data_IF_057914061884
#
_entry.id   IF_057914061884
#
_cell.length_a   1.000
_cell.length_b   1.000
_cell.length_c   1.000
_cell.angle_alpha   90.00
_cell.angle_beta   90.00
_cell.angle_gamma   90.00
#
_symmetry.space_group_name_H-M   'P 1'
#
loop_
_entity.id
_entity.type
_entity.pdbx_description
1 polymer ?
#
# COMPACT_ATOMS: atom_id res chain seq x y z
N UNK A 1 -8.01 -16.42 21.98
CA UNK A 1 -7.83 -16.53 20.41
C UNK A 1 -7.74 -15.17 19.76
N UNK A 2 -8.39 -14.65 19.68
CA UNK A 2 -8.84 -13.05 19.12
C UNK A 2 -7.91 -11.95 19.91
N UNK A 3 -7.38 -11.96 20.94
CA UNK A 3 -6.14 -11.08 21.81
C UNK A 3 -4.68 -11.16 20.66
N UNK A 4 -4.23 -12.79 20.38
CA UNK A 4 -2.85 -12.74 20.00
C UNK A 4 -3.03 -12.68 18.51
N UNK A 5 -4.20 -13.30 17.71
CA UNK A 5 -4.45 -12.61 16.37
C UNK A 5 -4.34 -11.57 16.29
N UNK A 6 -5.05 -10.35 16.77
CA UNK A 6 -4.51 -8.65 17.16
C UNK A 6 -3.43 -8.47 17.18
N UNK A 7 -2.71 -9.19 18.27
CA UNK A 7 -1.34 -9.14 18.18
C UNK A 7 -0.34 -8.91 17.18
N UNK A 8 -0.67 -9.98 16.27
CA UNK A 8 -0.47 -10.55 15.14
C UNK A 8 0.11 -9.68 14.14
N UNK A 9 -1.22 -9.55 14.11
CA UNK A 9 -1.69 -8.43 13.10
C UNK A 9 -1.33 -6.40 13.19
N UNK A 10 -1.17 -6.23 14.38
CA UNK A 10 -0.47 -4.99 14.55
C UNK A 10 1.12 -4.99 14.78
N UNK A 11 1.36 -6.18 14.51
CA UNK A 11 2.90 -6.61 14.98
C UNK A 11 3.82 -6.53 12.97
N UNK A 12 2.56 -7.04 12.56
CA UNK A 12 2.88 -7.11 11.24
C UNK A 12 2.88 -5.78 10.12
N UNK A 13 1.67 -4.72 10.79
CA UNK A 13 1.72 -3.37 10.06
C UNK A 13 2.73 -3.28 10.78
N UNK A 14 3.23 -2.54 11.80
CA UNK A 14 4.36 -1.81 12.48
C UNK A 14 5.96 -2.14 11.89
N UNK A 15 5.99 -3.71 11.45
CA UNK A 15 7.55 -3.87 10.63
C UNK A 15 7.56 -3.69 9.48
N UNK A 16 5.97 -3.36 8.67
CA UNK A 16 6.43 -2.86 7.83
C UNK A 16 6.65 -1.31 7.31
N UNK A 17 5.86 -0.51 8.37
CA UNK A 17 6.40 0.45 8.53
C UNK A 17 7.85 0.70 9.04
N UNK A 18 7.97 0.01 9.86
CA UNK A 18 9.78 0.19 9.98
C UNK A 18 10.58 -0.39 9.01
N UNK A 19 10.18 -1.50 8.31
CA UNK A 19 10.85 -1.94 6.72
C UNK A 19 10.61 -0.19 5.70
N UNK A 20 9.65 0.06 5.59
CA UNK A 20 10.00 1.17 5.03
C UNK A 20 10.45 2.51 4.85
N UNK A 21 10.75 2.86 6.27
CA UNK A 21 11.71 3.66 7.04
C UNK A 21 13.12 3.13 6.42
N UNK A 22 13.48 2.07 7.03
CA UNK A 22 14.93 1.47 6.59
C UNK A 22 14.90 1.37 5.15
N UNK A 23 14.08 1.12 4.52
CA UNK A 23 14.52 1.21 2.91
C UNK A 23 14.69 2.99 2.29
N UNK A 24 13.75 3.90 2.98
CA UNK A 24 13.82 5.29 2.63
C UNK A 24 15.40 5.62 3.35
N UNK A 25 15.87 5.18 4.18
CA UNK A 25 17.35 5.32 4.79
C UNK A 25 18.33 4.87 4.52
N UNK A 26 18.67 3.79 3.62
CA UNK A 26 19.24 3.21 3.04
C UNK A 26 19.14 3.79 1.36
N UNK A 27 18.55 4.21 0.93
CA UNK A 27 17.72 4.79 -0.07
C UNK A 27 19.01 6.42 -0.06
N UNK A 28 18.68 7.02 0.84
CA UNK A 28 19.52 8.31 1.30
C UNK A 28 20.65 8.26 1.35
N UNK A 29 21.14 7.37 2.08
CA UNK A 29 22.52 6.58 2.16
C UNK A 29 23.06 6.41 0.98
N UNK A 30 22.48 5.78 0.06
CA UNK A 30 23.33 5.24 -1.13
C UNK A 30 23.16 6.48 -2.25
N UNK A 31 22.47 7.41 -2.54
CA UNK A 31 21.98 8.64 -2.80
C UNK A 31 23.59 9.27 -2.47
N UNK A 32 23.91 9.87 -1.34
CA UNK A 32 24.95 10.44 -0.68
C UNK A 32 26.19 9.92 -1.02
N UNK A 33 26.46 8.42 -0.84
CA UNK A 33 27.73 7.73 -0.87
C UNK A 33 27.93 8.14 -2.69
N UNK A 34 26.65 7.82 -3.44
CA UNK A 34 27.07 8.40 -4.92
C UNK A 34 27.76 9.39 -5.67
N UNK A 35 26.93 10.73 -4.58
CA UNK A 35 27.68 12.02 -4.67
C UNK A 35 29.19 11.86 -4.20
N UNK A 36 29.31 11.55 -3.07
CA UNK A 36 30.91 11.31 -2.89
C UNK A 36 31.61 10.82 -3.58
N UNK A 37 31.55 9.84 -4.06
CA UNK A 37 32.04 9.31 -5.22
C UNK A 37 32.29 10.10 -6.66
N UNK A 38 31.35 10.54 -7.14
CA UNK A 38 31.38 11.95 -8.19
C UNK A 38 32.07 12.39 -7.49
N UNK A 39 31.86 13.38 -6.67
CA UNK A 39 33.30 14.31 -6.07
C UNK A 39 33.87 14.19 -5.79
N UNK A 40 34.83 12.91 -5.73
CA UNK A 40 36.39 12.68 -5.56
C UNK A 40 36.44 12.30 -7.25
N UNK A 41 36.13 11.79 -8.17
CA UNK A 41 36.21 11.75 -9.63
C UNK A 41 36.54 12.98 -10.29
N UNK A 42 35.49 14.21 -9.55
CA UNK A 42 35.72 15.77 -10.21
C UNK A 42 36.80 16.03 -9.33
N UNK A 43 37.16 15.79 -7.99
CA UNK A 43 38.36 16.04 -7.39
C UNK A 43 39.84 16.04 -8.23
N UNK A 44 39.75 14.48 -8.87
CA UNK A 44 40.85 13.88 -9.59
C UNK A 44 40.72 14.83 -11.23
N UNK A 45 39.52 15.39 -11.40
CA UNK A 45 39.40 16.02 -13.04
C UNK A 45 39.98 17.37 -12.45
N UNK A 46 39.72 18.03 -11.61
CA UNK A 46 40.46 19.34 -11.19
C UNK A 46 41.94 19.84 -10.62
N UNK A 47 42.62 18.66 -10.74
CA UNK A 47 43.88 18.06 -9.91
C UNK A 47 44.71 17.95 -11.92
N UNK A 48 43.97 17.09 -12.60
CA UNK A 48 44.63 17.06 -14.08
C UNK A 48 44.77 17.76 -14.77
N UNK A 49 43.36 18.93 -14.65
CA UNK A 49 43.18 20.34 -15.03
C UNK A 49 44.16 21.37 -14.81
N UNK A 50 44.76 21.19 -13.48
CA UNK A 50 45.71 22.39 -13.00
C UNK A 50 47.10 21.89 -13.15
N UNK A 51 47.97 20.33 -13.51
CA UNK A 51 48.73 19.80 -13.89
C UNK A 51 48.74 20.05 -15.22
N UNK A 52 47.48 19.96 -16.13
CA UNK A 52 48.02 20.28 -17.63
C UNK A 52 47.96 22.40 -18.06
N UNK A 53 47.43 22.79 -17.10
CA UNK A 53 47.55 23.79 -17.33
C UNK A 53 48.93 24.65 -17.25
N UNK A 54 49.63 23.61 -16.23
CA UNK A 54 51.03 24.33 -15.35
C UNK A 54 52.06 24.12 -16.97
N UNK A 55 51.71 22.73 -17.00
CA UNK A 55 52.76 21.74 -18.12
C UNK A 55 52.55 23.15 -19.56
N UNK A 56 51.06 23.04 -20.01
CA UNK A 56 51.42 24.52 -21.14
C UNK A 56 51.93 25.59 -20.94
N UNK A 57 51.38 26.18 -19.50
CA UNK A 57 52.64 27.37 -19.74
C UNK A 57 54.23 26.97 -19.59
N UNK A 58 54.55 25.97 -18.70
CA UNK A 58 55.82 25.87 -18.59
C UNK A 58 56.38 25.56 -20.01
N UNK A 59 55.55 25.28 -21.27
CA UNK A 59 56.32 24.96 -22.70
C UNK A 59 56.23 26.80 -23.24
N UNK A 60 55.18 27.13 -23.24
CA UNK A 60 55.32 28.66 -23.43
C UNK A 60 56.44 29.30 -23.30
N UNK A 61 56.97 29.63 -21.79
CA UNK A 61 58.04 29.75 -20.82
C UNK A 61 59.42 29.40 -21.54
N UNK A 62 59.76 28.06 -21.78
CA UNK A 62 60.81 27.78 -22.56
C UNK A 62 61.42 28.16 -23.57
N UNK A 63 59.99 28.51 -24.08
CA UNK A 63 60.74 28.93 -25.87
C UNK A 63 60.84 30.32 -26.15
N UNK A 64 60.45 31.47 -24.83
CA UNK A 64 60.49 32.71 -24.77
C UNK A 64 61.18 33.48 -23.67
N UNK A 65 61.58 33.03 -22.87
CA UNK A 65 62.15 33.72 -21.52
C UNK A 65 63.66 34.28 -22.22
N UNK A 66 64.22 35.24 -21.63
CA UNK A 66 65.63 35.00 -21.82
C UNK A 66 66.11 35.50 -20.30
N UNK A 67 66.13 34.70 -19.19
CA UNK A 67 66.36 34.19 -17.92
C UNK A 67 66.30 32.81 -17.98
N UNK A 68 67.21 32.52 -17.49
CA UNK A 68 67.74 31.25 -16.79
C UNK A 68 67.61 30.91 -15.67
N UNK A 69 66.98 29.68 -15.03
CA UNK A 69 66.45 30.08 -13.64
C UNK A 69 66.98 28.66 -13.35
N UNK A 70 67.58 28.44 -11.92
CA UNK A 70 68.26 27.49 -11.34
C UNK A 70 67.42 27.19 -10.07
N UNK A 71 66.85 26.11 -9.60
CA UNK A 71 66.14 26.16 -8.08
C UNK A 71 66.76 24.79 -7.95
N UNK A 72 67.60 24.47 -6.58
CA UNK A 72 68.13 23.84 -6.07
C UNK A 72 66.81 23.69 -4.95
N UNK A 73 66.51 22.31 -4.01
CA UNK A 73 65.91 21.44 -3.17
C UNK A 73 66.27 20.36 -2.51
N UNK A 74 66.21 20.01 -0.96
CA UNK A 74 66.90 19.40 -0.18
C UNK A 74 65.40 18.41 -0.15
N UNK A 75 65.74 17.51 0.16
CA UNK A 75 64.17 16.09 0.05
C UNK A 75 64.86 15.46 1.49
N UNK A 76 63.79 14.93 1.86
CA UNK A 76 64.15 13.99 3.09
C UNK A 76 64.83 12.47 2.50
N UNK A 77 64.37 12.11 1.77
CA UNK A 77 64.90 10.92 0.75
C UNK A 77 66.09 10.97 0.11
N UNK A 78 66.99 12.00 -0.18
CA UNK A 78 68.14 12.23 -1.06
C UNK A 78 69.20 12.89 -0.13
N UNK A 79 70.64 12.25 -0.06
CA UNK A 79 71.54 12.53 0.71
C UNK A 79 71.87 14.40 0.17
N UNK A 80 71.95 14.73 -1.25
CA UNK A 80 71.94 16.30 -1.93
C UNK A 80 70.88 16.95 -2.40
N UNK A 81 71.64 18.21 -2.35
CA UNK A 81 69.85 18.71 -3.04
C UNK A 81 69.48 18.24 -4.45
N UNK A 82 68.16 18.32 -4.83
CA UNK A 82 67.80 18.06 -6.42
C UNK A 82 67.72 19.11 -7.17
N UNK A 83 68.23 19.61 -8.47
CA UNK A 83 68.19 21.18 -8.67
C UNK A 83 67.52 21.08 -10.28
N UNK A 84 66.69 21.42 -10.25
CA UNK A 84 66.22 21.82 -11.76
C UNK A 84 66.48 23.01 -12.43
N UNK A 85 66.50 23.12 -13.51
CA UNK A 85 66.77 24.27 -14.52
C UNK A 85 65.90 24.68 -15.58
N UNK A 86 65.40 26.09 -15.77
CA UNK A 86 64.87 26.07 -16.95
C UNK A 86 65.79 27.20 -17.78
N UNK A 87 66.24 26.78 -18.89
CA UNK A 87 67.07 27.78 -19.74
C UNK A 87 66.35 28.09 -21.01
N UNK A 88 66.01 29.06 -21.62
CA UNK A 88 65.34 29.25 -22.53
C UNK A 88 66.64 28.83 -23.91
N UNK A 89 65.60 27.86 -24.81
CA UNK A 89 66.37 27.20 -25.70
C UNK A 89 67.84 26.98 -26.06
N UNK A 90 67.51 25.46 -25.92
CA UNK A 90 68.79 24.63 -25.97
C UNK A 90 70.34 24.42 -25.72
N UNK A 91 70.33 25.72 -24.73
CA UNK A 91 71.78 26.03 -23.67
C UNK A 91 71.48 25.28 -22.59
N UNK A 92 72.44 24.69 -22.05
CA UNK A 92 72.45 23.88 -20.84
C UNK A 92 72.35 22.40 -20.70
N UNK A 93 72.76 21.50 -20.89
CA UNK A 93 73.29 20.25 -20.36
C UNK A 93 74.05 20.00 -19.20
N UNK A 94 73.52 19.93 -17.81
CA UNK A 94 74.11 19.64 -16.96
C UNK A 94 74.88 18.69 -16.00
N UNK A 95 75.99 18.93 -16.32
CA UNK A 95 76.99 17.51 -15.95
C UNK A 95 78.03 17.99 -14.67
N UNK A 96 77.31 17.50 -13.48
CA UNK A 96 78.27 18.04 -12.19
C UNK A 96 77.89 19.38 -11.53
N UNK A 97 76.89 19.93 -11.59
CA UNK A 97 76.30 21.32 -11.29
C UNK A 97 76.87 22.31 -12.22
N UNK A 98 77.28 22.49 -12.97
CA UNK A 98 77.99 23.85 -14.30
C UNK A 98 77.11 24.11 -15.06
N UNK A 99 77.15 24.99 -15.70
CA UNK A 99 76.26 25.46 -16.67
C UNK A 99 77.26 25.76 -17.80
N UNK A 100 77.14 25.28 -19.15
CA UNK A 100 77.88 25.73 -19.88
C UNK A 100 77.10 26.87 -20.89
N UNK A 101 77.42 27.88 -21.38
CA UNK A 101 76.55 28.86 -22.29
C UNK A 101 77.17 28.36 -23.97
N UNK A 102 75.86 28.45 -24.37
CA UNK A 102 76.48 28.93 -25.79
C UNK A 102 76.22 29.84 -26.70
N UNK A 103 77.52 30.13 -26.91
CA UNK A 103 77.97 31.03 -27.96
C UNK A 103 77.11 32.01 -28.81
N UNK A 104 76.11 32.62 -28.47
CA UNK A 104 75.04 33.72 -29.66
C UNK A 104 73.83 33.90 -28.78
N UNK A 105 73.67 33.98 -27.76
CA UNK A 105 72.79 34.81 -27.17
C UNK A 105 73.06 35.86 -26.21
N UNK A 106 72.99 37.56 -26.05
CA UNK A 106 73.48 38.17 -25.32
C UNK A 106 73.13 37.78 -23.98
N UNK A 107 73.48 38.73 -22.92
CA UNK A 107 73.09 38.63 -21.37
C UNK A 107 72.27 37.62 -20.94
N UNK A 108 72.26 36.36 -20.61
CA UNK A 108 71.23 36.20 -20.18
C UNK A 108 71.42 36.53 -18.50
N UNK A 109 70.48 36.45 -17.67
CA UNK A 109 70.65 36.65 -16.53
C UNK A 109 69.75 35.25 -15.91
N UNK A 110 70.89 35.09 -14.93
CA UNK A 110 70.89 33.90 -14.05
C UNK A 110 70.32 33.93 -12.78
N UNK A 111 69.43 33.42 -12.33
CA UNK A 111 68.43 33.62 -11.05
C UNK A 111 68.55 32.64 -10.36
N UNK A 112 69.25 32.21 -9.33
CA UNK A 112 69.00 31.28 -8.69
C UNK A 112 68.33 31.21 -7.37
N UNK A 113 67.76 30.08 -6.34
CA UNK A 113 66.85 29.92 -5.57
C UNK A 113 67.44 28.67 -4.79
N UNK A 114 67.28 28.69 -3.34
CA UNK A 114 67.28 27.38 -2.69
C UNK A 114 66.25 27.19 -1.66
N UNK A 115 65.64 25.54 -1.62
CA UNK A 115 64.37 25.12 -0.64
C UNK A 115 64.74 24.38 0.15
N UNK A 116 64.70 24.22 1.06
CA UNK A 116 64.66 23.30 2.41
C UNK A 116 62.62 22.32 2.15
N UNK A 117 62.88 21.14 1.37
CA UNK A 117 61.91 20.63 1.35
C UNK A 117 61.88 19.22 1.71
N UNK A 118 62.91 19.17 3.04
CA UNK A 118 63.04 18.05 3.78
C UNK A 118 61.71 16.79 4.67
N UNK A 119 60.75 17.85 4.44
CA UNK A 119 59.37 17.49 5.06
C UNK A 119 58.51 16.41 4.04
N UNK A 120 58.99 16.27 2.69
CA UNK A 120 58.67 15.70 1.80
C UNK A 120 59.39 14.61 0.74
N UNK A 121 58.72 13.63 -0.06
CA UNK A 121 59.81 12.79 -1.20
C UNK A 121 60.20 13.37 -2.33
N UNK A 122 61.03 13.14 -3.28
CA UNK A 122 61.09 13.49 -4.09
C UNK A 122 60.54 13.54 -5.40
N UNK A 123 59.52 12.27 -5.15
CA UNK A 123 58.77 12.15 -5.97
C UNK A 123 57.54 12.66 -6.07
N UNK A 124 56.79 13.51 -4.97
CA UNK A 124 55.82 14.27 -5.01
C UNK A 124 56.22 16.19 -5.57
N UNK A 125 57.63 16.07 -5.96
CA UNK A 125 58.63 17.40 -5.84
C UNK A 125 59.27 17.76 -7.60
N UNK A 126 59.29 17.30 -7.86
CA UNK A 126 60.26 17.75 -9.52
C UNK A 126 58.67 18.91 -10.35
N UNK A 127 57.67 18.66 -10.10
CA UNK A 127 56.72 19.32 -10.55
C UNK A 127 56.45 20.60 -9.60
N UNK A 128 56.68 20.89 -8.24
CA UNK A 128 57.12 21.54 -7.50
C UNK A 128 57.63 22.78 -7.91
N UNK A 129 59.05 22.17 -8.53
CA UNK A 129 60.30 22.67 -8.70
C UNK A 129 59.84 23.66 -10.48
N UNK A 130 59.85 22.67 -11.32
CA UNK A 130 58.94 23.53 -12.49
C UNK A 130 57.69 23.98 -12.28
N UNK A 131 56.69 24.07 -11.57
CA UNK A 131 55.94 25.21 -11.22
C UNK A 131 56.26 26.62 -10.56
N UNK A 132 57.03 26.39 -9.41
CA UNK A 132 57.77 27.57 -9.33
C UNK A 132 58.65 28.25 -10.29
N UNK A 133 59.32 27.69 -10.49
CA UNK A 133 60.38 28.23 -11.70
C UNK A 133 58.72 29.31 -12.95
N UNK A 134 57.95 28.48 -13.17
CA UNK A 134 57.21 28.67 -14.28
C UNK A 134 55.73 29.67 -13.50
N UNK A 135 55.81 29.84 -12.65
CA UNK A 135 55.16 31.16 -11.50
C UNK A 135 55.97 32.05 -11.38
N UNK A 136 57.09 31.99 -11.74
CA UNK A 136 58.30 33.30 -11.18
C UNK A 136 58.54 34.12 -12.78
N UNK A 137 58.14 33.30 -13.70
CA UNK A 137 58.90 33.42 -15.24
C UNK A 137 57.22 34.08 -15.59
N UNK A 138 56.22 34.12 -14.89
CA UNK A 138 54.73 34.09 -15.48
C UNK A 138 53.81 34.97 -14.56
N UNK A 139 53.15 36.11 -14.34
CA UNK A 139 52.44 36.52 -13.76
C UNK A 139 51.08 35.30 -14.03
N UNK A 140 49.99 35.09 -12.67
CA UNK A 140 49.47 34.43 -12.77
C UNK A 140 47.93 35.18 -13.38
N UNK A 141 47.58 35.04 -14.40
CA UNK A 141 45.85 35.31 -15.14
C UNK A 141 45.50 34.70 -14.29
N UNK A 142 44.20 34.99 -13.82
CA UNK A 142 42.63 34.38 -13.47
C UNK A 142 42.19 34.17 -14.48
N UNK A 143 41.95 35.31 -15.43
CA UNK A 143 40.85 34.84 -16.53
C UNK A 143 41.33 33.81 -17.79
N UNK A 144 42.85 34.25 -17.77
CA UNK A 144 43.38 33.16 -18.51
C UNK A 144 42.86 31.82 -18.30
N UNK A 145 43.56 31.08 -16.76
CA UNK A 145 43.13 30.59 -16.57
C UNK A 145 41.91 29.81 -16.10
N UNK A 146 40.78 30.95 -15.46
CA UNK A 146 39.49 30.07 -15.75
C UNK A 146 38.66 29.46 -17.03
N UNK A 147 39.38 30.42 -18.39
CA UNK A 147 39.17 30.19 -19.65
C UNK A 147 39.81 28.86 -20.21
N UNK A 148 41.02 28.29 -19.83
CA UNK A 148 41.50 26.97 -20.13
C UNK A 148 40.78 25.97 -18.94
N UNK A 149 40.39 26.50 -17.47
CA UNK A 149 39.83 25.02 -17.12
C UNK A 149 38.67 25.08 -17.18
N UNK A 150 37.54 25.74 -17.50
CA UNK A 150 36.47 26.29 -18.57
C UNK A 150 35.90 24.84 -19.58
N UNK A 151 37.24 25.52 -20.64
CA UNK A 151 37.23 24.33 -21.58
C UNK A 151 37.76 23.25 -21.59
N UNK A 152 38.16 22.14 -20.58
CA UNK A 152 39.35 21.56 -20.17
C UNK A 152 37.47 20.39 -19.32
N UNK A 153 36.94 21.31 -17.89
CA UNK A 153 36.09 20.75 -17.45
C UNK A 153 34.67 20.74 -17.79
N UNK A 154 34.42 21.59 -18.68
CA UNK A 154 32.41 22.30 -18.96
C UNK A 154 31.91 22.61 -18.61
N UNK A 155 30.50 22.13 -18.20
CA UNK A 155 29.99 23.08 -17.46
C UNK A 155 29.90 22.99 -16.12
N UNK A 156 31.05 21.37 -15.55
CA UNK A 156 31.12 21.49 -14.08
C UNK A 156 31.77 22.42 -13.18
N UNK A 157 32.44 22.83 -14.13
CA UNK A 157 33.08 24.13 -13.35
C UNK A 157 32.54 25.69 -13.34
N UNK A 158 32.18 26.10 -12.02
CA UNK A 158 31.78 27.31 -11.78
C UNK A 158 32.52 28.82 -11.64
N UNK A 159 34.39 28.54 -10.87
CA UNK A 159 34.91 29.67 -10.25
C UNK A 159 36.20 29.15 -9.73
N UNK A 160 37.23 30.02 -10.24
CA UNK A 160 38.51 29.44 -8.93
C UNK A 160 39.01 30.52 -8.31
N UNK A 161 39.58 30.32 -7.32
CA UNK A 161 39.77 31.42 -6.67
C UNK A 161 41.49 30.51 -5.97
N UNK A 162 42.55 31.87 -6.30
CA UNK A 162 43.83 31.56 -5.60
C UNK A 162 43.53 31.41 -4.22
N UNK A 163 44.40 30.78 -3.09
CA UNK A 163 44.44 31.06 -1.99
C UNK A 163 45.82 30.73 -1.38
N UNK A 164 46.04 31.38 -0.93
CA UNK A 164 48.01 31.22 0.16
C UNK A 164 47.07 30.95 1.61
N UNK A 165 48.00 29.79 2.17
CA UNK A 165 47.55 29.27 2.99
C UNK A 165 48.78 29.06 4.44
N UNK A 166 48.58 28.83 5.02
CA UNK A 166 49.38 29.12 6.51
C UNK A 166 50.37 27.75 6.28
N UNK A 167 49.63 26.47 5.74
CA UNK A 167 50.58 25.27 5.66
C UNK A 167 50.84 24.72 4.30
N UNK A 168 51.68 24.25 3.55
CA UNK A 168 51.96 23.91 2.27
C UNK A 168 50.69 22.50 2.44
N UNK A 169 49.94 22.43 0.84
CA UNK A 169 49.35 21.66 0.33
C UNK A 169 49.81 20.81 -0.36
N UNK A 170 50.04 19.46 -0.11
CA UNK A 170 50.70 18.42 -1.14
C UNK A 170 49.51 17.63 -1.87
N UNK A 171 48.54 17.36 -1.78
CA UNK A 171 47.38 16.51 -2.11
C UNK A 171 46.05 17.46 -1.82
N UNK A 172 45.28 16.87 -3.28
CA UNK A 172 43.98 17.73 -3.25
C UNK A 172 43.11 17.41 -2.61
N UNK A 173 42.34 18.14 -1.80
CA UNK A 173 41.50 17.86 -0.85
C UNK A 173 40.32 18.30 -1.07
N UNK A 174 38.89 17.60 -0.44
CA UNK A 174 37.25 18.41 -1.27
C UNK A 174 36.87 18.85 0.37
N UNK A 175 37.10 20.54 0.13
CA UNK A 175 36.35 21.23 1.27
C UNK A 175 35.21 21.46 1.69
N UNK A 176 34.55 21.39 0.77
CA UNK A 176 32.64 21.49 0.95
C UNK A 176 32.41 20.09 -0.07
N UNK A 177 31.98 19.30 0.64
CA UNK A 177 31.28 17.56 -0.08
C UNK A 177 29.75 18.30 -0.68
N UNK A 178 30.02 17.47 -2.06
CA UNK A 178 28.15 18.17 -2.48
C UNK A 178 26.80 17.14 -1.27
N UNK A 179 26.12 17.94 -0.85
CA UNK A 179 25.16 17.95 -0.05
C UNK A 179 23.85 17.78 -1.16
N UNK A 180 22.72 16.85 -0.75
CA UNK A 180 21.41 16.48 -1.41
C UNK A 180 20.74 17.70 -1.63
N UNK A 181 21.00 18.90 -1.33
CA UNK A 181 20.49 20.64 -1.09
C UNK A 181 21.46 21.51 -1.92
N UNK A 182 22.54 21.16 -1.84
CA UNK A 182 23.55 21.96 -2.16
C UNK A 182 24.82 21.34 -3.48
N UNK A 183 24.42 20.90 -5.00
CA UNK A 183 25.22 20.30 -5.29
C UNK A 183 26.30 21.01 -6.08
N UNK A 184 26.70 21.80 -5.26
CA UNK A 184 27.89 22.50 -5.23
C UNK A 184 29.35 21.46 -4.80
N UNK A 185 30.47 21.60 -5.41
CA UNK A 185 31.63 21.15 -4.20
C UNK A 185 32.58 22.45 -4.54
N UNK A 186 33.31 22.24 -3.20
CA UNK A 186 34.63 22.90 -3.28
C UNK A 186 35.99 21.93 -2.94
N UNK A 187 36.76 22.75 -3.99
CA UNK A 187 38.04 21.71 -4.36
C UNK A 187 39.03 22.20 -3.84
N UNK A 188 39.71 21.95 -3.55
CA UNK A 188 41.40 22.64 -3.14
C UNK A 188 42.57 22.22 -3.59
N UNK A 189 43.05 22.48 -4.68
CA UNK A 189 43.89 21.69 -5.67
C UNK A 189 45.71 22.61 -5.37
N UNK A 190 46.52 21.91 -5.00
CA UNK A 190 47.56 22.21 -4.56
C UNK A 190 48.57 23.27 -6.34
N UNK A 191 48.50 23.92 -5.89
CA UNK A 191 48.97 25.11 -7.15
C UNK A 191 50.67 25.45 -7.18
N UNK A 192 51.05 25.93 -6.23
CA UNK A 192 52.27 26.39 -5.91
C UNK A 192 52.81 25.88 -4.61
N UNK A 193 52.99 24.80 -3.73
CA UNK A 193 53.44 24.37 -2.62
C UNK A 193 54.54 25.14 -2.27
N UNK A 194 55.50 25.58 -2.69
CA UNK A 194 56.48 25.86 -2.38
C UNK A 194 56.37 27.68 -1.50
N UNK A 195 54.99 27.98 -2.12
CA UNK A 195 54.60 29.80 -1.85
C UNK A 195 53.49 29.53 -0.67
N UNK A 196 53.00 28.06 -0.63
CA UNK A 196 51.63 28.21 0.11
C UNK A 196 50.54 28.41 -0.73
N UNK A 197 50.80 28.17 -1.59
CA UNK A 197 49.41 28.64 -2.90
C UNK A 197 48.72 26.96 -3.13
N UNK A 198 47.56 27.64 -3.38
CA UNK A 198 46.17 26.32 -3.37
C UNK A 198 45.55 26.78 -4.58
N UNK A 199 44.91 26.17 -5.14
CA UNK A 199 43.56 27.02 -6.15
C UNK A 199 42.94 26.31 -5.63
N UNK A 200 41.68 27.33 -5.08
CA UNK A 200 39.92 26.50 -4.94
C UNK A 200 39.26 26.81 -6.11
N UNK A 201 38.56 25.47 -6.49
CA UNK A 201 37.73 25.59 -7.62
C UNK A 201 36.49 24.62 -7.34
N UNK A 202 35.64 25.94 -7.12
CA UNK A 202 33.89 25.24 -7.56
C UNK A 202 33.53 24.82 -8.38
N UNK A 203 33.09 23.84 -8.32
CA UNK A 203 32.64 22.80 -9.14
C UNK A 203 30.87 22.08 -9.04
N UNK A 204 30.40 21.91 -9.82
CA UNK A 204 28.66 21.72 -10.12
C UNK A 204 28.58 19.73 -10.13
N UNK A 205 28.21 19.19 -9.22
CA UNK A 205 28.01 18.00 -9.59
C UNK A 205 26.58 17.86 -9.83
N UNK A 206 26.25 17.35 -11.05
CA UNK A 206 24.97 17.24 -11.65
C UNK A 206 24.39 15.60 -11.10
N UNK A 207 23.19 15.80 -10.39
CA UNK A 207 22.39 14.80 -10.10
C UNK A 207 22.03 13.95 -11.35
N UNK A 208 21.42 14.30 -12.62
CA UNK A 208 20.81 12.97 -13.53
C UNK A 208 21.87 12.15 -13.64
N UNK A 209 23.61 12.44 -14.02
CA UNK A 209 23.86 11.39 -14.22
C UNK A 209 24.29 10.16 -12.73
N UNK A 210 24.12 10.71 -11.51
CA UNK A 210 23.89 10.28 -10.62
C UNK A 210 22.66 9.37 -10.21
N UNK A 211 21.52 9.76 -10.41
CA UNK A 211 20.09 9.21 -10.44
C UNK A 211 20.17 8.01 -11.88
N UNK A 212 20.81 8.37 -13.14
CA UNK A 212 20.75 7.53 -13.68
C UNK A 212 21.34 6.28 -13.54
N UNK A 213 22.86 6.28 -12.71
CA UNK A 213 23.46 5.26 -11.84
C UNK A 213 22.91 4.58 -10.78
N UNK A 214 21.74 4.50 -10.58
CA UNK A 214 20.67 4.46 -8.92
C UNK A 214 19.56 4.20 -9.64
N UNK A 215 18.94 4.36 -10.78
CA UNK A 215 17.90 3.87 -11.20
C UNK A 215 17.39 2.50 -11.34
N UNK A 216 18.13 1.64 -11.30
CA UNK A 216 17.74 0.49 -10.74
C UNK A 216 17.36 0.22 -9.52
N UNK A 217 18.02 0.38 -8.06
CA UNK A 217 18.21 0.47 -7.10
C UNK A 217 16.41 1.70 -6.66
N UNK A 218 16.24 2.33 -6.92
CA UNK A 218 14.95 3.80 -7.31
C UNK A 218 14.00 2.59 -7.49
N UNK A 219 13.90 1.78 -8.46
CA UNK A 219 12.80 1.52 -9.02
C UNK A 219 12.59 0.01 -8.56
N UNK A 220 13.71 -0.83 -7.88
CA UNK A 220 12.84 -1.55 -6.86
C UNK A 220 13.21 -1.26 -5.66
N UNK A 221 13.40 -0.21 -5.33
CA UNK A 221 13.18 0.51 -3.75
C UNK A 221 11.10 0.73 -3.92
N UNK A 222 11.01 1.36 -5.18
CA UNK A 222 9.69 1.68 -5.48
C UNK A 222 8.57 0.77 -5.35
N UNK A 223 9.24 -0.75 -5.80
CA UNK A 223 8.26 -1.73 -6.14
C UNK A 223 8.31 -2.15 -5.15
N UNK A 224 9.19 -2.28 -4.17
CA UNK A 224 9.08 -3.05 -2.49
C UNK A 224 8.03 -2.16 -1.36
N UNK A 225 8.13 -0.63 -2.06
CA UNK A 225 7.43 -0.02 -1.00
C UNK A 225 6.13 -0.39 -1.66
N UNK A 226 5.41 -0.39 -3.13
CA UNK A 226 3.88 -0.62 -3.46
C UNK A 226 3.60 -1.90 -2.68
N UNK A 227 4.23 -2.52 -3.20
CA UNK A 227 4.13 -4.19 -2.55
C UNK A 227 3.78 -4.31 -1.21
N UNK A 228 4.53 -3.35 0.19
CA UNK A 228 4.35 -3.46 0.97
C UNK A 228 3.17 -2.55 1.51
N UNK A 229 2.48 -1.53 0.88
CA UNK A 229 1.57 -0.96 1.21
C UNK A 229 0.30 -1.81 0.19
N UNK A 230 0.18 -2.28 -0.51
CA UNK A 230 -0.71 -2.95 -0.99
C UNK A 230 -0.80 -4.23 -0.11
N UNK A 231 0.08 -4.88 0.57
CA UNK A 231 -0.16 -5.79 1.62
C UNK A 231 -1.21 -5.12 3.00
N UNK A 232 -0.56 -4.09 3.18
CA UNK A 232 -1.19 -3.48 4.46
C UNK A 232 -2.27 -3.49 4.42
N UNK A 233 -2.75 -2.76 3.30
CA UNK A 233 -4.12 -2.40 2.47
C UNK A 233 -5.03 -3.90 2.35
N UNK A 234 -4.80 -4.82 1.91
CA UNK A 234 -4.90 -6.43 2.06
C UNK A 234 -5.51 -6.60 3.84
N UNK A 235 -4.30 -6.69 4.46
CA UNK A 235 -4.56 -7.09 5.89
C UNK A 235 -5.10 -6.38 6.82
N UNK A 236 -5.41 -5.08 5.98
CA UNK A 236 -6.73 -3.69 7.02
C UNK A 236 -8.07 -4.39 6.22
N UNK A 237 -8.08 -4.87 5.42
CA UNK A 237 -9.29 -5.29 4.26
C UNK A 237 -9.99 -6.34 5.40
N UNK A 238 -8.88 -7.46 5.42
CA UNK A 238 -9.41 -9.03 5.85
C UNK A 238 -9.96 -8.88 7.04
N UNK A 239 -8.72 -7.84 8.25
CA UNK A 239 -9.45 -7.49 9.56
C UNK A 239 -10.76 -6.94 9.74
N UNK A 240 -11.25 -5.64 9.16
CA UNK A 240 -12.82 -5.17 8.97
C UNK A 240 -13.97 -6.63 8.72
N UNK A 241 -13.78 -7.24 7.70
CA UNK A 241 -14.08 -8.24 7.40
C UNK A 241 -14.44 -9.21 8.50
N UNK A 242 -13.52 -9.69 8.63
CA UNK A 242 -13.40 -10.80 9.95
C UNK A 242 -14.03 -9.97 11.46
N UNK A 243 -13.76 -8.46 11.61
CA UNK A 243 -14.61 -8.03 12.78
C UNK A 243 -16.22 -8.37 12.83
N UNK A 244 -16.16 -7.63 11.18
CA UNK A 244 -18.06 -7.89 11.24
C UNK A 244 -18.62 -9.29 11.16
N UNK A 245 -18.27 -10.23 10.81
CA UNK A 245 -18.21 -11.54 10.85
C UNK A 245 -18.26 -11.90 12.22
N UNK A 246 -17.16 -11.35 13.10
CA UNK A 246 -17.40 -11.84 14.39
C UNK A 246 -18.50 -11.13 15.25
N UNK A 247 -18.76 -9.92 14.97
CA UNK A 247 -20.37 -9.28 15.37
C UNK A 247 -21.51 -9.78 15.38
N UNK A 248 -21.11 -9.82 13.77
CA UNK A 248 -22.71 -10.79 13.61
C UNK A 248 -22.83 -12.52 14.10
N UNK A 249 -21.56 -13.13 14.37
CA UNK A 249 -21.67 -14.10 15.53
C UNK A 249 -22.36 -14.06 16.92
N UNK A 250 -21.82 -13.09 17.36
CA UNK A 250 -22.10 -12.86 18.88
C UNK A 250 -23.47 -12.51 18.96
N UNK A 251 -23.89 -11.18 17.84
CA UNK A 251 -25.37 -10.75 17.87
C UNK A 251 -26.47 -12.29 17.50
N UNK A 252 -25.95 -13.05 16.55
CA UNK A 252 -26.44 -14.45 16.49
C UNK A 252 -27.14 -14.90 18.17
N UNK A 253 -25.77 -15.37 18.92
CA UNK A 253 -25.61 -15.93 19.75
C UNK A 253 -26.34 -15.27 21.12
N UNK A 254 -26.32 -14.33 21.01
CA UNK A 254 -27.51 -13.34 21.84
C UNK A 254 -29.09 -13.30 21.26
N UNK A 255 -28.83 -12.98 20.37
CA UNK A 255 -30.69 -13.11 20.04
C UNK A 255 -31.18 -14.90 20.21
N UNK A 256 -30.06 -15.33 19.57
CA UNK A 256 -30.87 -17.28 19.70
C UNK A 256 -31.10 -17.60 21.65
N UNK A 257 -30.17 -16.91 22.18
CA UNK A 257 -30.51 -16.83 23.91
C UNK A 257 -31.62 -16.29 23.89
N UNK A 258 -32.07 -15.19 23.78
CA UNK A 258 -33.09 -15.02 24.01
C UNK A 258 -34.60 -15.49 23.80
N UNK A 259 -34.57 -15.68 22.02
CA UNK A 259 -35.78 -16.13 21.61
C UNK A 259 -35.95 -17.64 22.06
N UNK A 260 -34.94 -18.19 22.57
CA UNK A 260 -35.29 -19.71 23.18
C UNK A 260 -35.34 -19.62 24.48
N UNK A 261 -35.03 -18.99 25.10
CA UNK A 261 -35.29 -18.34 26.74
C UNK A 261 -37.09 -18.16 26.87
N UNK A 262 -37.18 -17.53 26.34
CA UNK A 262 -38.90 -16.95 26.24
C UNK A 262 -40.34 -18.23 26.38
N UNK A 263 -39.63 -18.81 25.18
CA UNK A 263 -40.64 -20.41 25.34
C UNK A 263 -40.35 -21.15 26.64
N UNK A 264 -39.49 -21.72 26.80
CA UNK A 264 -38.94 -22.50 27.70
C UNK A 264 -38.91 -21.56 29.40
N UNK A 265 -39.26 -20.07 29.40
CA UNK A 265 -39.99 -19.95 30.48
C UNK A 265 -41.27 -19.93 30.11
N UNK A 266 -42.34 -19.36 29.33
CA UNK A 266 -43.52 -20.17 29.27
C UNK A 266 -44.02 -21.62 29.89
N UNK A 267 -43.17 -22.38 29.27
CA UNK A 267 -43.42 -23.83 29.73
C UNK A 267 -43.16 -24.20 31.13
N UNK A 268 -41.85 -23.86 31.56
CA UNK A 268 -41.98 -23.73 33.33
C UNK A 268 -42.80 -22.96 34.27
N UNK A 269 -43.50 -21.83 33.51
CA UNK A 269 -44.30 -20.74 34.19
C UNK A 269 -46.09 -22.26 33.82
N UNK A 270 -46.39 -22.44 32.94
CA UNK A 270 -47.22 -23.62 32.73
C UNK A 270 -47.20 -24.74 33.86
N UNK A 271 -46.22 -25.02 33.63
CA UNK A 271 -45.72 -26.42 34.86
C UNK A 271 -45.67 -25.86 36.23
N UNK A 272 -45.30 -24.29 36.57
CA UNK A 272 -45.20 -24.67 38.09
C UNK A 272 -46.92 -24.46 38.26
N UNK A 273 -47.55 -23.65 37.16
CA UNK A 273 -49.35 -23.65 37.58
C UNK A 273 -50.34 -24.87 37.66
N UNK A 274 -49.52 -25.80 36.53
CA UNK A 274 -49.98 -26.99 36.76
C UNK A 274 -49.51 -27.92 38.45
N UNK A 275 -48.66 -27.67 38.58
CA UNK A 275 -47.76 -28.26 39.49
C UNK A 275 -48.45 -27.47 41.48
N UNK A 276 -49.18 -26.03 41.28
CA UNK A 276 -49.23 -25.73 42.15
C UNK A 276 -50.62 -25.76 42.45
N UNK A 277 -51.85 -25.77 41.29
CA UNK A 277 -53.38 -25.89 41.60
C UNK A 277 -53.64 -27.60 41.78
N UNK A 278 -54.49 -27.11 43.15
CA UNK A 278 -55.43 -28.50 43.54
C UNK A 278 -56.47 -28.64 43.09
N UNK A 279 -57.20 -27.87 42.24
CA UNK A 279 -58.19 -27.79 41.88
C UNK A 279 -58.92 -28.37 40.44
N UNK A 280 -60.10 -29.17 40.55
CA UNK A 280 -60.83 -30.30 39.66
C UNK A 280 -61.62 -29.51 38.35
N UNK A 281 -61.12 -28.31 38.09
CA UNK A 281 -61.41 -27.62 36.89
C UNK A 281 -60.99 -28.43 35.55
N UNK A 282 -61.67 -29.11 34.55
CA UNK A 282 -61.11 -29.79 33.83
C UNK A 282 -60.60 -28.76 32.69
N UNK A 283 -61.19 -27.43 32.44
CA UNK A 283 -61.27 -26.51 31.18
C UNK A 283 -59.82 -25.58 31.71
N UNK A 284 -59.21 -25.36 32.59
CA UNK A 284 -58.08 -24.50 33.02
C UNK A 284 -56.74 -25.35 33.03
N UNK A 285 -57.13 -26.60 33.32
CA UNK A 285 -56.34 -27.58 32.95
C UNK A 285 -56.00 -28.21 31.48
N UNK A 286 -57.09 -28.04 30.99
CA UNK A 286 -56.80 -28.34 29.03
C UNK A 286 -56.48 -27.00 28.62
N UNK A 287 -56.98 -25.80 29.13
CA UNK A 287 -56.15 -24.51 28.69
C UNK A 287 -54.34 -24.70 28.92
N UNK A 288 -54.17 -24.98 29.49
CA UNK A 288 -52.66 -25.17 30.19
C UNK A 288 -51.97 -25.96 29.35
N UNK A 289 -52.42 -27.32 29.14
CA UNK A 289 -52.05 -28.34 28.47
C UNK A 289 -52.09 -27.93 27.39
N UNK A 290 -52.97 -27.01 26.29
CA UNK A 290 -52.62 -27.01 24.83
C UNK A 290 -52.00 -25.50 25.29
N UNK A 291 -51.54 -24.59 25.64
CA UNK A 291 -50.14 -23.54 25.94
C UNK A 291 -49.39 -24.49 26.08
N UNK A 292 -48.97 -25.46 26.73
CA UNK A 292 -47.39 -25.97 27.04
C UNK A 292 -47.31 -26.99 25.47
N UNK A 293 -48.48 -27.36 24.80
CA UNK A 293 -48.42 -28.29 23.45
C UNK A 293 -47.75 -27.04 22.35
N UNK A 294 -48.90 -26.20 21.97
CA UNK A 294 -48.21 -25.07 21.22
C UNK A 294 -46.96 -24.09 21.50
N UNK A 295 -46.24 -24.13 22.85
CA UNK A 295 -45.04 -23.67 23.09
C UNK A 295 -44.14 -24.80 22.92
N UNK A 296 -44.33 -25.81 23.10
CA UNK A 296 -42.99 -27.31 22.83
C UNK A 296 -43.22 -27.24 21.12
N UNK A 297 -44.69 -27.48 20.42
CA UNK A 297 -44.58 -27.12 18.76
C UNK A 297 -43.85 -25.93 18.57
N UNK A 298 -43.54 -24.91 19.05
CA UNK A 298 -43.01 -23.48 18.41
C UNK A 298 -41.45 -23.44 18.74
N UNK A 299 -41.22 -24.49 19.95
CA UNK A 299 -40.01 -24.39 20.60
C UNK A 299 -39.20 -25.71 19.12
N UNK A 300 -39.63 -26.78 18.81
CA UNK A 300 -39.50 -27.59 17.83
C UNK A 300 -39.38 -26.50 16.40
N UNK A 301 -40.75 -25.94 15.83
CA UNK A 301 -40.13 -25.37 14.68
C UNK A 301 -39.02 -24.81 14.84
N UNK A 302 -38.69 -23.72 15.94
CA UNK A 302 -37.40 -22.96 15.98
C UNK A 302 -36.14 -23.29 15.84
N UNK A 303 -35.96 -25.02 16.42
CA UNK A 303 -34.61 -25.77 16.78
C UNK A 303 -34.68 -26.07 15.40
N UNK A 304 -35.80 -26.80 14.66
CA UNK A 304 -36.10 -27.01 13.14
C UNK A 304 -35.45 -25.82 12.20
N UNK A 305 -35.67 -24.69 12.29
CA UNK A 305 -35.05 -24.21 11.10
C UNK A 305 -34.22 -23.27 11.75
N UNK A 306 -33.36 -23.40 12.96
CA UNK A 306 -32.11 -23.31 13.04
C UNK A 306 -30.97 -24.25 12.97
N UNK A 307 -31.67 -25.89 12.84
CA UNK A 307 -30.46 -27.07 12.38
C UNK A 307 -30.63 -26.56 11.02
N UNK A 308 -31.63 -26.38 9.41
CA UNK A 308 -31.53 -26.00 8.57
C UNK A 308 -30.86 -24.55 8.09
N UNK A 309 -30.87 -23.78 8.78
CA UNK A 309 -29.77 -22.48 9.03
C UNK A 309 -27.95 -22.95 9.17
N UNK A 310 -27.81 -23.85 9.93
CA UNK A 310 -26.25 -24.51 10.54
C UNK A 310 -26.10 -25.02 9.30
N UNK A 311 -27.20 -26.10 9.21
CA UNK A 311 -26.83 -26.49 7.78
C UNK A 311 -25.99 -26.32 6.65
N UNK A 312 -27.24 -25.48 5.88
CA UNK A 312 -26.78 -24.41 4.95
C UNK A 312 -25.30 -23.88 4.83
N UNK A 313 -24.84 -23.29 5.66
CA UNK A 313 -23.80 -23.04 5.70
C UNK A 313 -22.41 -23.81 5.17
N UNK A 314 -23.29 -25.48 5.07
CA UNK A 314 -22.26 -26.77 5.03
C UNK A 314 -22.37 -27.03 3.27
N UNK A 315 -23.19 -26.10 2.45
CA UNK A 315 -23.60 -26.52 1.00
C UNK A 315 -25.15 -27.51 1.56
N UNK A 316 -26.05 -26.87 0.58
CA UNK A 316 -27.37 -27.45 0.84
C UNK A 316 -27.26 -28.33 -0.61
N UNK A 317 -27.46 -29.63 -0.06
CA UNK A 317 -27.64 -31.02 -0.98
C UNK A 317 -29.00 -30.88 -1.71
N UNK A 318 -29.24 -30.07 -2.89
CA UNK A 318 -30.55 -29.79 -2.89
C UNK A 318 -30.97 -31.28 -3.80
N UNK A 319 -31.78 -31.93 -3.64
CA UNK A 319 -33.20 -32.64 -4.63
C UNK A 319 -34.04 -31.96 -5.57
N UNK A 320 -33.09 -31.93 -6.85
CA UNK A 320 -33.42 -30.99 -7.58
C UNK A 320 -34.27 -32.32 -8.97
N UNK A 321 -35.73 -32.12 -9.16
CA UNK A 321 -36.69 -33.13 -9.37
C UNK A 321 -37.38 -32.54 -10.35
N UNK A 322 -38.05 -33.04 -10.94
CA UNK A 322 -39.07 -32.11 -11.73
C UNK A 322 -40.53 -32.37 -11.21
N UNK A 323 -41.25 -31.57 -10.80
CA UNK A 323 -42.57 -31.65 -9.87
C UNK A 323 -43.66 -30.55 -10.52
N UNK A 324 -44.86 -30.51 -10.21
CA UNK A 324 -45.98 -29.99 -10.48
C UNK A 324 -45.94 -28.77 -9.30
N UNK A 325 -45.59 -27.52 -10.02
CA UNK A 325 -45.92 -26.54 -8.92
C UNK A 325 -47.19 -26.09 -8.92
N UNK A 326 -47.96 -25.60 -9.57
CA UNK A 326 -49.36 -26.06 -9.56
C UNK A 326 -50.34 -26.15 -8.76
N UNK A 327 -50.30 -27.72 -8.30
CA UNK A 327 -51.04 -27.84 -7.95
C UNK A 327 -50.07 -27.83 -5.93
N UNK A 328 -48.93 -27.58 -6.14
CA UNK A 328 -48.20 -27.61 -4.76
C UNK A 328 -48.17 -26.04 -4.21
N UNK A 329 -48.56 -25.58 -4.93
CA UNK A 329 -48.91 -23.74 -4.69
C UNK A 329 -50.35 -24.09 -4.21
N UNK A 330 -51.26 -24.55 -4.74
CA UNK A 330 -52.65 -24.44 -4.50
C UNK A 330 -52.81 -25.59 -3.26
N UNK A 331 -52.39 -26.41 -3.18
CA UNK A 331 -52.01 -26.93 -1.92
C UNK A 331 -51.37 -25.94 -0.39
N UNK A 332 -50.78 -25.50 -1.09
CA UNK A 332 -50.13 -24.56 0.14
C UNK A 332 -50.62 -23.01 0.65
N UNK A 333 -51.56 -22.55 -0.64
CA UNK A 333 -52.47 -21.32 -0.43
C UNK A 333 -53.83 -21.80 0.24
N UNK A 334 -54.36 -23.31 0.17
CA UNK A 334 -55.37 -24.05 0.85
C UNK A 334 -55.24 -23.70 2.69
N UNK A 335 -54.22 -24.45 2.82
CA UNK A 335 -53.12 -24.10 4.05
C UNK A 335 -53.68 -23.05 4.66
N UNK A 336 -53.12 -21.58 4.38
CA UNK A 336 -53.22 -19.82 4.94
C UNK A 336 -54.80 -20.13 4.95
N UNK A 337 -55.69 -19.96 3.86
CA UNK A 337 -57.09 -19.69 3.86
C UNK A 337 -57.65 -20.62 5.00
N UNK A 338 -57.66 -21.70 5.58
CA UNK A 338 -57.69 -22.07 6.54
C UNK A 338 -57.66 -21.87 8.33
N UNK A 339 -56.53 -21.28 8.36
CA UNK A 339 -55.93 -20.29 9.34
C UNK A 339 -56.87 -19.09 9.77
N UNK A 340 -57.35 -19.55 11.59
CA UNK A 340 -58.41 -18.88 11.62
C UNK A 340 -58.41 -17.60 12.67
N UNK A 341 -56.76 -17.39 12.99
CA UNK A 341 -56.35 -16.49 14.16
C UNK A 341 -56.80 -14.58 13.64
N UNK A 342 -56.62 -14.64 11.99
CA UNK A 342 -56.86 -13.54 11.32
C UNK A 342 -57.72 -13.45 10.02
N UNK A 343 -58.44 -12.58 9.42
CA UNK A 343 -59.10 -12.31 7.89
C UNK A 343 -57.72 -12.51 6.65
N UNK A 344 -57.58 -13.95 6.85
CA UNK A 344 -56.85 -13.55 5.46
C UNK A 344 -56.79 -14.49 4.39
N UNK A 345 -57.03 -13.19 3.38
CA UNK A 345 -57.27 -13.24 2.04
C UNK A 345 -56.33 -14.01 0.96
N UNK A 346 -56.36 -15.39 1.07
CA UNK A 346 -54.93 -15.60 0.03
C UNK A 346 -55.95 -15.85 -1.97
N UNK A 347 -54.94 -15.09 -2.44
CA UNK A 347 -55.32 -15.14 -4.15
C UNK A 347 -53.78 -15.78 -4.58
N UNK A 348 -54.10 -16.73 -5.77
CA UNK A 348 -53.70 -17.29 -6.17
C UNK A 348 -53.42 -17.51 -8.12
N UNK A 349 -52.58 -16.46 -8.35
CA UNK A 349 -52.76 -16.19 -9.91
C UNK A 349 -51.57 -16.74 -10.61
N UNK A 350 -51.82 -17.85 -11.55
CA UNK A 350 -51.05 -19.23 -12.17
C UNK A 350 -51.42 -18.72 -13.28
N UNK A 351 -50.07 -18.05 -13.99
CA UNK A 351 -49.91 -17.59 -15.34
C UNK A 351 -48.80 -18.49 -16.12
N UNK A 352 -48.80 -20.00 -16.12
CA UNK A 352 -47.63 -20.63 -16.88
C UNK A 352 -48.25 -21.45 -17.85
N UNK A 353 -47.22 -22.04 -18.99
CA UNK A 353 -47.66 -22.82 -20.36
C UNK A 353 -47.29 -24.00 -19.75
N UNK A 354 -46.76 -24.36 -18.51
CA UNK A 354 -46.66 -25.85 -18.18
C UNK A 354 -46.15 -25.75 -16.89
N UNK A 355 -47.48 -26.99 -16.16
CA UNK A 355 -47.27 -27.02 -15.15
C UNK A 355 -46.33 -27.64 -14.50
N UNK A 356 -45.59 -28.44 -14.69
CA UNK A 356 -43.54 -29.05 -14.20
C UNK A 356 -42.77 -28.02 -13.78
N UNK A 357 -42.11 -27.53 -13.34
CA UNK A 357 -40.71 -26.84 -12.64
C UNK A 357 -39.65 -27.63 -11.69
N UNK A 358 -38.36 -27.52 -12.47
CA UNK A 358 -37.11 -28.39 -11.55
C UNK A 358 -37.06 -27.43 -10.82
N UNK A 359 -36.80 -27.87 -10.12
CA UNK A 359 -36.18 -27.58 -8.46
C UNK A 359 -36.58 -28.61 -7.40
N UNK A 360 -35.66 -27.91 -5.78
CA UNK A 360 -36.23 -28.88 -5.08
C UNK A 360 -37.16 -28.49 -4.28
N UNK A 361 -38.65 -29.22 -4.42
CA UNK A 361 -40.20 -29.25 -4.18
C UNK A 361 -40.27 -28.26 -2.75
N UNK A 362 -39.58 -29.33 -1.63
CA UNK A 362 -39.88 -29.03 -0.42
C UNK A 362 -39.13 -27.65 0.14
N UNK A 363 -38.01 -27.53 -0.66
CA UNK A 363 -37.42 -25.98 0.03
C UNK A 363 -38.31 -25.05 -0.75
N UNK A 364 -38.53 -24.51 -2.01
CA UNK A 364 -39.34 -24.12 -2.95
C UNK A 364 -40.82 -23.73 -2.22
N UNK A 365 -41.72 -24.84 -1.36
CA UNK A 365 -42.57 -24.24 -0.59
C UNK A 365 -42.01 -23.38 0.64
N UNK A 366 -41.47 -23.97 1.23
CA UNK A 366 -40.75 -23.53 2.63
C UNK A 366 -40.34 -21.93 2.22
N UNK A 367 -39.89 -22.02 1.28
CA UNK A 367 -39.47 -20.29 0.61
C UNK A 367 -40.86 -19.33 0.81
N UNK A 368 -41.92 -20.30 -0.17
CA UNK A 368 -43.36 -19.53 -0.09
C UNK A 368 -44.08 -19.19 0.65
N UNK A 369 -43.85 -21.19 1.70
CA UNK A 369 -44.24 -20.82 3.03
C UNK A 369 -43.65 -19.70 4.10
N UNK A 370 -42.47 -19.33 4.05
CA UNK A 370 -41.37 -18.11 5.25
C UNK A 370 -42.18 -16.80 4.37
N UNK A 371 -42.25 -16.74 3.44
CA UNK A 371 -42.63 -15.41 2.85
C UNK A 371 -44.61 -15.42 3.07
N UNK A 372 -45.01 -16.19 3.16
CA UNK A 372 -46.75 -15.95 3.30
C UNK A 372 -46.84 -15.77 4.84
N UNK A 373 -45.85 -16.33 5.48
CA UNK A 373 -45.83 -16.07 7.22
C UNK A 373 -45.65 -15.09 7.30
N UNK A 374 -44.67 -14.05 6.99
CA UNK A 374 -44.03 -12.96 6.99
C UNK A 374 -45.11 -11.92 6.47
N UNK A 375 -46.24 -11.63 5.43
CA UNK A 375 -47.30 -11.44 4.96
C UNK A 375 -48.15 -11.37 5.69
N UNK A 376 -48.84 -12.39 6.75
CA UNK A 376 -49.26 -12.34 8.11
C UNK A 376 -49.15 -11.88 8.92
N UNK A 377 -47.19 -11.55 9.34
CA UNK A 377 -46.54 -11.28 10.83
C UNK A 377 -47.01 -9.60 10.76
N UNK A 378 -46.59 -9.27 9.69
CA UNK A 378 -46.35 -7.71 9.22
C UNK A 378 -47.78 -7.14 8.59
N UNK A 379 -48.52 -7.63 9.10
CA UNK A 379 -49.89 -6.63 7.96
C UNK A 379 -50.59 -6.85 9.27
N UNK A 380 -52.07 -5.66 8.87
CA UNK A 380 -53.19 -5.57 10.16
C UNK A 380 -54.03 -6.72 10.50
N UNK A 381 -55.16 -6.35 10.17
CA UNK A 381 -56.61 -7.41 10.85
C UNK A 381 -56.75 -8.31 9.50
N UNK A 382 -56.38 -7.28 8.49
CA UNK A 382 -56.64 -7.82 7.26
C UNK A 382 -55.75 -7.95 6.50
N UNK A 383 -55.72 -9.27 5.96
CA UNK A 383 -54.14 -9.88 5.34
C UNK A 383 -54.67 -9.88 3.83
N UNK A 384 -54.45 -9.27 2.94
CA UNK A 384 -54.44 -9.62 1.21
C UNK A 384 -52.64 -10.39 1.22
N UNK A 385 -53.09 -11.70 0.74
CA UNK A 385 -51.84 -12.02 -0.03
C UNK A 385 -52.40 -12.41 -1.50
N UNK A 386 -51.24 -12.37 -2.09
CA UNK A 386 -51.26 -12.55 -3.78
C UNK A 386 -49.55 -13.24 -4.27
N UNK A 387 -50.36 -14.84 -3.87
CA UNK A 387 -49.29 -15.25 -4.56
C UNK A 387 -49.45 -15.54 -6.28
N UNK A 388 -48.22 -15.34 -7.40
CA UNK A 388 -48.24 -15.85 -8.54
C UNK A 388 -46.96 -16.17 -9.15
N UNK A 389 -47.34 -17.20 -10.08
CA UNK A 389 -46.50 -18.19 -10.86
C UNK A 389 -46.49 -17.60 -12.13
N UNK A 390 -45.38 -17.48 -12.53
CA UNK A 390 -45.53 -16.92 -14.44
C UNK A 390 -44.12 -17.45 -14.89
N UNK A 391 -44.17 -17.96 -16.21
CA UNK A 391 -42.96 -18.08 -17.19
C UNK A 391 -42.41 -16.61 -17.06
N UNK A 392 -41.19 -16.47 -17.18
CA UNK A 392 -40.21 -15.38 -17.65
C UNK A 392 -39.90 -15.16 -18.82
N UNK A 393 -39.89 -14.15 -19.92
CA UNK A 393 -39.39 -14.32 -21.37
C UNK A 393 -37.75 -15.22 -21.30
N UNK A 394 -36.87 -15.37 -20.35
CA UNK A 394 -35.87 -15.95 -20.71
C UNK A 394 -36.31 -17.86 -20.35
N UNK A 395 -37.29 -18.65 -19.84
CA UNK A 395 -37.27 -19.28 -19.47
C UNK A 395 -37.45 -19.79 -18.45
N UNK A 396 -36.98 -18.51 -17.48
CA UNK A 396 -37.13 -18.91 -16.05
C UNK A 396 -38.28 -18.75 -15.19
N UNK A 397 -38.52 -19.72 -14.30
CA UNK A 397 -40.05 -19.52 -13.22
C UNK A 397 -39.77 -18.55 -12.54
N UNK A 398 -40.32 -17.44 -12.19
CA UNK A 398 -40.98 -16.31 -11.55
C UNK A 398 -42.19 -16.80 -10.39
N UNK A 399 -41.72 -16.75 -9.02
CA UNK A 399 -42.75 -17.31 -8.19
C UNK A 399 -43.04 -15.75 -7.10
N UNK A 400 -43.93 -14.73 -6.87
CA UNK A 400 -43.97 -13.85 -6.21
C UNK A 400 -45.09 -13.84 -5.41
N UNK A 401 -44.75 -13.15 -4.25
CA UNK A 401 -45.75 -13.40 -2.72
C UNK A 401 -45.46 -11.44 -2.75
N UNK A 402 -47.32 -11.22 -2.91
CA UNK A 402 -47.24 -9.83 -2.76
C UNK A 402 -48.32 -9.82 -1.20
N UNK A 403 -48.25 -8.54 -0.71
CA UNK A 403 -48.79 -8.18 0.26
C UNK A 403 -49.30 -6.76 1.07
N UNK A 404 -50.66 -6.81 1.47
CA UNK A 404 -50.64 -5.31 1.89
C UNK A 404 -50.19 -5.09 3.20
N UNK A 405 -48.73 -5.48 3.79
CA UNK A 405 -48.48 -5.35 4.84
C UNK A 405 -47.91 -3.84 5.60
N UNK A 406 -47.33 -3.15 6.08
CA UNK A 406 -46.64 -1.97 6.79
C UNK A 406 -45.35 -1.53 5.81
N UNK A 407 -45.35 -2.61 4.98
CA UNK A 407 -44.08 -2.31 4.08
C UNK A 407 -42.59 -2.24 4.94
N UNK A 408 -41.20 -2.20 3.95
CA UNK A 408 -40.10 -1.90 4.19
C UNK A 408 -39.18 -0.44 3.84
N UNK A 409 -38.94 -0.06 4.79
CA UNK A 409 -38.46 1.33 4.49
C UNK A 409 -36.73 1.15 3.22
N UNK A 410 -36.82 2.00 2.26
CA UNK A 410 -35.42 1.91 1.59
C UNK A 410 -34.40 1.48 1.98
N UNK A 411 -33.94 1.86 3.02
CA UNK A 411 -33.03 2.14 3.89
C UNK A 411 -32.66 0.46 4.61
N UNK A 412 -33.74 -0.05 4.75
CA UNK A 412 -33.56 -1.77 5.46
C UNK A 412 -33.75 -2.60 4.36
N UNK A 413 -34.47 -2.30 3.32
CA UNK A 413 -34.48 -3.20 2.23
C UNK A 413 -33.26 -4.33 1.79
N UNK A 414 -31.92 -3.67 1.50
CA UNK A 414 -30.93 -4.41 1.32
C UNK A 414 -30.72 -5.14 2.62
N UNK A 415 -31.19 -4.86 4.13
CA UNK A 415 -30.54 -4.88 5.53
C UNK A 415 -31.56 -6.30 6.15
N UNK A 416 -32.67 -6.54 5.84
CA UNK A 416 -33.84 -7.45 5.74
C UNK A 416 -33.20 -9.15 5.03
N UNK A 417 -32.68 -8.96 4.22
CA UNK A 417 -31.62 -10.32 3.54
C UNK A 417 -30.60 -10.84 4.42
N UNK A 418 -30.07 -10.12 5.39
CA UNK A 418 -29.54 -10.45 6.22
C UNK A 418 -29.82 -11.13 7.62
N UNK A 419 -29.05 -12.21 7.91
CA UNK A 419 -29.51 -13.25 8.76
C UNK A 419 -29.52 -12.44 10.21
N UNK A 420 -30.51 -12.95 11.06
CA UNK A 420 -30.73 -12.24 12.40
C UNK A 420 -31.70 -10.79 12.35
N UNK A 421 -32.02 -10.12 10.65
CA UNK A 421 -32.06 -8.45 10.84
C UNK A 421 -33.57 -8.62 11.58
N UNK A 422 -34.01 -7.64 12.52
CA UNK A 422 -35.00 -7.44 12.75
C UNK A 422 -35.29 -5.89 12.21
N UNK A 423 -36.16 -5.10 12.04
CA UNK A 423 -36.49 -3.85 11.99
C UNK A 423 -37.03 -3.43 13.30
N UNK A 424 -36.66 -2.04 14.06
CA UNK A 424 -36.32 -1.47 15.29
C UNK A 424 -37.82 -0.45 15.13
N UNK A 425 -38.29 -0.75 13.97
CA UNK A 425 -39.01 0.75 13.43
C UNK A 425 -40.63 0.85 14.18
N UNK A 426 -40.83 -0.82 14.48
CA UNK A 426 -42.20 -1.06 15.09
C UNK A 426 -42.38 -1.75 16.18
N UNK A 427 -42.01 -1.06 17.29
CA UNK A 427 -41.80 -1.51 18.98
C UNK A 427 -43.15 -2.92 19.05
N UNK A 428 -44.59 -2.25 18.49
CA UNK A 428 -45.83 -2.40 18.64
C UNK A 428 -46.18 -3.54 18.04
N UNK A 429 -45.39 -3.74 17.35
CA UNK A 429 -45.94 -5.02 16.26
C UNK A 429 -44.62 -5.88 16.53
N UNK A 430 -44.12 -6.23 17.21
CA UNK A 430 -42.88 -7.18 17.81
C UNK A 430 -43.10 -8.55 18.02
N UNK A 431 -44.16 -9.56 17.18
CA UNK A 431 -44.36 -10.60 16.55
C UNK A 431 -43.15 -11.50 16.81
N UNK A 432 -42.85 -12.70 17.62
CA UNK A 432 -42.41 -13.95 17.92
C UNK A 432 -41.17 -13.92 16.30
N UNK A 433 -39.96 -14.13 16.27
CA UNK A 433 -39.29 -14.73 15.13
C UNK A 433 -38.10 -14.10 15.75
N UNK A 434 -37.05 -15.12 15.02
CA UNK A 434 -35.23 -15.00 15.47
C UNK A 434 -34.68 -14.12 13.73
N UNK A 435 -35.50 -13.82 13.42
CA UNK A 435 -34.72 -12.76 11.44
C UNK A 435 -34.63 -13.90 10.95
N UNK A 436 -34.95 -14.86 11.25
CA UNK A 436 -34.20 -16.07 9.65
C UNK A 436 -35.03 -16.11 8.19
N UNK A 437 -36.29 -15.89 8.60
CA UNK A 437 -36.90 -15.98 7.19
C UNK A 437 -36.60 -15.57 6.23
N UNK A 438 -36.31 -14.06 5.95
CA UNK A 438 -35.91 -13.48 4.80
C UNK A 438 -34.11 -14.23 4.34
N UNK A 439 -33.47 -14.60 5.11
CA UNK A 439 -31.77 -14.94 5.33
C UNK A 439 -32.47 -16.28 4.36
N UNK A 440 -33.00 -17.67 4.91
CA UNK A 440 -33.00 -18.56 4.46
C UNK A 440 -33.87 -18.50 2.90
N UNK A 441 -34.70 -17.96 2.66
CA UNK A 441 -35.59 -17.34 1.49
C UNK A 441 -34.20 -17.25 0.42
N UNK A 442 -33.60 -16.27 0.43
CA UNK A 442 -31.59 -15.92 0.21
C UNK A 442 -30.87 -16.76 -0.39
N UNK A 443 -30.58 -18.21 0.78
CA UNK A 443 -30.07 -18.68 0.55
C UNK A 443 -30.21 -20.07 -0.20
N UNK A 444 -31.97 -20.17 -0.01
CA UNK A 444 -31.93 -21.35 -0.68
C UNK A 444 -32.40 -21.06 -2.39
N UNK A 445 -32.58 -19.35 -2.51
CA UNK A 445 -32.64 -19.69 -3.98
C UNK A 445 -31.32 -19.47 -4.54
N UNK A 446 -30.43 -18.48 -4.07
CA UNK A 446 -28.76 -18.98 -4.46
C UNK A 446 -28.19 -20.17 -4.53
N UNK A 447 -28.74 -21.55 -3.61
CA UNK A 447 -28.67 -22.86 -4.08
C UNK A 447 -29.49 -23.22 -5.27
N UNK A 448 -30.20 -22.90 -5.80
CA UNK A 448 -31.18 -23.13 -7.21
C UNK A 448 -30.06 -22.43 -7.96
N UNK A 449 -29.61 -21.43 -7.92
CA UNK A 449 -28.87 -20.79 -8.90
C UNK A 449 -29.71 -19.60 -9.65
N UNK A 450 -31.36 -19.35 -8.77
CA UNK A 450 -32.29 -18.40 -8.63
C UNK A 450 -31.35 -17.20 -8.43
N UNK A 451 -32.47 -15.94 -8.91
CA UNK A 451 -32.28 -14.43 -7.90
C UNK A 451 -33.59 -14.28 -7.76
N UNK A 452 -33.62 -12.84 -6.92
CA UNK A 452 -34.64 -12.51 -5.96
C UNK A 452 -34.45 -11.15 -6.12
N UNK A 453 -36.02 -10.21 -6.01
CA UNK A 453 -36.25 -9.05 -6.08
C UNK A 453 -37.44 -8.80 -5.08
N UNK A 454 -37.26 -7.45 -4.89
CA UNK A 454 -38.14 -6.79 -3.81
C UNK A 454 -38.67 -5.24 -4.25
N UNK A 455 -39.89 -5.43 -4.18
CA UNK A 455 -40.95 -4.23 -4.48
C UNK A 455 -41.46 -3.68 -2.99
N UNK A 456 -41.22 -2.99 -2.23
CA UNK A 456 -41.88 -2.41 -0.87
C UNK A 456 -42.07 -0.63 -1.07
N UNK A 457 -43.01 -0.34 -0.40
CA UNK A 457 -43.48 0.96 0.10
C UNK A 457 -44.13 0.64 1.21
N UNK A 458 -43.65 1.79 2.23
CA UNK A 458 -44.42 1.64 3.48
C UNK A 458 -45.54 2.18 3.55
N UNK A 459 -46.05 1.50 4.56
CA UNK A 459 -47.91 1.44 4.48
C UNK A 459 -48.58 1.04 3.25
N UNK A 460 -47.98 0.59 2.24
CA UNK A 460 -48.84 -0.51 0.60
C UNK A 460 -48.25 -1.76 0.43
N UNK A 461 -47.38 -2.16 1.42
CA UNK A 461 -47.12 -3.48 1.29
C UNK A 461 -45.98 -3.64 0.74
N UNK A 462 -45.62 -5.23 0.69
CA UNK A 462 -43.93 -6.06 0.22
C UNK A 462 -44.66 -7.03 -1.16
N UNK A 463 -43.92 -6.88 -1.98
CA UNK A 463 -43.91 -7.74 -2.95
C UNK A 463 -42.11 -8.42 -3.17
N UNK A 464 -42.31 -9.84 -2.88
CA UNK A 464 -41.32 -10.55 -2.75
C UNK A 464 -40.69 -11.41 -4.46
N UNK A 465 -40.27 -11.44 -4.85
CA UNK A 465 -40.23 -12.18 -6.33
C UNK A 465 -39.18 -13.01 -6.02
N UNK A 466 -39.26 -14.76 -6.54
CA UNK A 466 -37.92 -15.72 -6.54
C UNK A 466 -37.79 -15.85 -8.16
N UNK A 467 -36.87 -15.94 -8.69
CA UNK A 467 -36.57 -16.53 -9.84
C UNK A 467 -35.88 -17.32 -10.29
N UNK A 468 -36.07 -18.64 -10.61
CA UNK A 468 -35.63 -20.36 -10.45
C UNK A 468 -35.23 -20.60 -12.05
N UNK A 469 -34.19 -20.46 -12.35
CA UNK A 469 -34.17 -21.23 -13.45
C UNK A 469 -34.13 -22.67 -13.88
N UNK A 470 -34.79 -23.02 -15.28
CA UNK A 470 -35.48 -24.15 -15.22
C UNK A 470 -34.13 -24.63 -16.71
N UNK A 471 -33.13 -25.06 -15.78
CA UNK A 471 -32.18 -26.18 -16.51
C UNK A 471 -32.76 -27.05 -17.23
N UNK A 472 -32.63 -27.23 -18.69
CA UNK A 472 -32.97 -28.49 -19.29
C UNK A 472 -32.44 -30.00 -19.52
#
# INVERSE_FOLDING_TARGET
MNRRIKQVWLLAILSSFLLIGLQTYWLYNSVIYSMGEMGKKNAEKAEQAIIAYLTNIGAAVKEKSHIGYVVSAYFSDFKGPCTTVCSPLDTDTIIGGVVYSKPGFGNVMEKRDTFDLRETDSNNSFDCLNTYITYQLTRFDKVHFDRFVSRKLGNGFIESEMKTGKHRLWQTRIVEPPTLFHHEMLVEVPFNPIQYQSMQMRMQVPMLPILKGMMWQMIGSLLVTIMLLLSIAYLIKVMLLQKKVDKMRSDFVHTMIHELKRPVQTLKMCVSVFSAQKTDEKDENALIMETVREESDNLTAYLAKLREVIRAEEHIPLQITSFDIHAALQNLVAVYRKNRQKEVNVSLDYQRTSDRMMGDRDQLLNVVSNLMENSVKYSGDIVNIHVACRDTEKGEVMISVSDNGIGISPDEQQRVWTKFYRSNAYPDMMQPGIGLGLSFVDMIVKAHGGRKMMQSEVEKGTRISIVIPQHS
#
